data_IF_270567289426
#
_entry.id   IF_270567289426
#
_cell.length_a   1.000
_cell.length_b   1.000
_cell.length_c   1.000
_cell.angle_alpha   90.00
_cell.angle_beta   90.00
_cell.angle_gamma   90.00
#
_symmetry.space_group_name_H-M   'P 1'
#
loop_
_entity.id
_entity.type
_entity.pdbx_description
1 polymer ?
#
# COMPACT_ATOMS: atom_id res chain seq x y z
N UNK A 1 12.29 -44.92 6.26
CA UNK A 1 11.53 -43.86 5.04
C UNK A 1 10.06 -43.01 5.49
N UNK A 2 8.94 -44.29 5.50
CA UNK A 2 7.98 -43.53 5.45
C UNK A 2 7.29 -42.31 6.52
N UNK A 3 7.91 -42.66 7.46
CA UNK A 3 7.68 -41.89 8.94
C UNK A 3 8.38 -40.64 8.79
N UNK A 4 9.81 -40.44 8.17
CA UNK A 4 10.39 -39.42 8.13
C UNK A 4 10.05 -38.39 6.66
N UNK A 5 9.45 -39.07 5.46
CA UNK A 5 8.70 -38.40 4.71
C UNK A 5 7.25 -37.36 5.40
N UNK A 6 6.64 -38.32 6.35
CA UNK A 6 5.45 -37.53 6.98
C UNK A 6 6.00 -36.54 8.04
N UNK A 7 7.17 -36.16 8.77
CA UNK A 7 7.73 -35.59 9.29
C UNK A 7 7.72 -34.33 8.80
N UNK A 8 9.20 -34.49 7.45
CA UNK A 8 9.47 -33.43 6.39
C UNK A 8 8.05 -32.76 6.12
N UNK A 9 7.03 -33.07 5.46
CA UNK A 9 5.84 -32.66 4.77
C UNK A 9 5.48 -31.88 5.56
N UNK A 10 4.88 -32.57 7.13
CA UNK A 10 4.74 -31.85 8.55
C UNK A 10 5.75 -30.52 9.00
N UNK A 11 6.72 -30.80 8.74
CA UNK A 11 7.70 -29.32 9.02
C UNK A 11 7.65 -27.73 7.70
N UNK A 12 7.14 -28.45 6.34
CA UNK A 12 7.18 -28.16 5.40
C UNK A 12 6.00 -27.13 5.17
N UNK A 13 5.08 -27.54 5.97
CA UNK A 13 3.61 -27.04 5.89
C UNK A 13 3.28 -26.23 7.06
N UNK A 14 4.56 -26.48 8.35
CA UNK A 14 4.56 -25.59 9.36
C UNK A 14 5.09 -24.07 9.13
N UNK A 15 6.15 -24.51 8.25
CA UNK A 15 7.41 -23.57 7.52
C UNK A 15 6.53 -22.75 6.52
N UNK A 16 5.72 -22.96 5.60
CA UNK A 16 4.78 -21.91 5.11
C UNK A 16 3.76 -21.36 5.58
N UNK A 17 2.74 -21.95 6.35
CA UNK A 17 2.05 -21.58 7.60
C UNK A 17 2.76 -20.50 8.56
N UNK A 18 3.38 -20.99 9.20
CA UNK A 18 4.26 -19.10 10.12
C UNK A 18 5.27 -18.41 8.82
N UNK A 19 5.05 -18.60 7.55
CA UNK A 19 5.77 -17.75 6.90
C UNK A 19 4.74 -17.01 6.64
N UNK A 20 3.61 -17.45 5.78
CA UNK A 20 2.39 -16.58 5.81
C UNK A 20 1.83 -15.91 6.84
N UNK A 21 1.82 -16.13 7.94
CA UNK A 21 1.03 -15.65 9.02
C UNK A 21 2.42 -14.45 9.78
N UNK A 22 3.49 -14.59 9.50
CA UNK A 22 4.40 -13.42 9.55
C UNK A 22 4.40 -12.19 8.17
N UNK A 23 3.89 -12.59 6.98
CA UNK A 23 4.25 -11.77 5.98
C UNK A 23 2.81 -10.85 6.25
N UNK A 24 1.44 -11.70 6.85
CA UNK A 24 0.38 -11.08 6.67
C UNK A 24 0.20 -10.03 7.90
N UNK A 25 1.30 -10.13 9.18
CA UNK A 25 1.87 -9.40 10.03
C UNK A 25 2.20 -8.48 9.74
N UNK A 26 3.52 -8.32 9.02
CA UNK A 26 4.25 -7.61 8.65
C UNK A 26 3.30 -6.88 7.06
N UNK A 27 2.86 -6.76 6.69
CA UNK A 27 2.01 -5.81 5.39
C UNK A 27 0.84 -5.39 6.26
N UNK A 28 0.77 -5.58 7.82
CA UNK A 28 -0.42 -5.05 8.65
C UNK A 28 -1.58 -4.81 8.68
N UNK A 29 -2.06 -6.12 7.78
CA UNK A 29 -3.35 -6.46 7.40
C UNK A 29 -4.26 -6.73 8.94
N UNK A 30 -3.97 -7.10 9.90
CA UNK A 30 -4.66 -6.75 11.50
C UNK A 30 -4.89 -5.79 11.70
N UNK A 31 -4.25 -4.85 11.61
CA UNK A 31 -4.73 -3.37 11.61
C UNK A 31 -5.27 -2.65 10.95
N UNK A 32 -5.49 -3.15 9.65
CA UNK A 32 -6.34 -2.10 8.97
C UNK A 32 -7.67 -1.99 8.78
N UNK A 33 -8.00 -0.78 8.63
CA UNK A 33 -9.20 -0.05 9.29
C UNK A 33 -10.34 -1.05 8.12
N UNK A 34 -11.45 -0.19 8.58
CA UNK A 34 -12.73 -1.10 7.88
C UNK A 34 -13.09 -0.22 6.38
N UNK A 35 -12.62 -0.83 5.32
CA UNK A 35 -12.68 -0.31 4.23
C UNK A 35 -14.24 0.09 3.56
N UNK A 36 -14.18 1.13 2.84
CA UNK A 36 -15.38 2.00 1.97
C UNK A 36 -15.90 0.98 1.32
N UNK A 37 -17.08 1.19 0.62
CA UNK A 37 -17.59 0.39 -0.75
C UNK A 37 -16.85 1.24 -1.80
N UNK A 38 -16.26 0.09 -2.67
CA UNK A 38 -15.14 0.10 -3.94
C UNK A 38 -13.86 0.36 -3.63
N UNK A 39 -13.80 0.82 -2.26
CA UNK A 39 -12.20 1.22 -1.79
C UNK A 39 -10.87 -0.13 -1.73
N UNK A 40 -9.93 0.24 -1.85
CA UNK A 40 -9.01 -1.42 -1.99
C UNK A 40 -7.48 -0.97 -1.36
N UNK A 41 -7.05 -2.10 -0.75
CA UNK A 41 -5.67 -1.49 0.24
C UNK A 41 -4.94 -1.78 -0.79
N UNK A 42 -4.27 -1.61 -0.69
CA UNK A 42 -2.27 -1.30 -0.89
C UNK A 42 -1.35 -1.38 0.30
N UNK A 43 -0.49 -2.15 0.30
CA UNK A 43 0.53 -2.30 1.51
C UNK A 43 2.03 -2.52 0.80
N UNK A 44 2.92 -1.46 1.19
CA UNK A 44 4.09 -1.64 0.31
C UNK A 44 5.31 -1.84 1.33
N UNK A 45 6.41 -2.55 0.66
CA UNK A 45 7.72 -2.93 1.37
C UNK A 45 7.97 -1.71 2.18
N UNK A 46 8.15 -0.43 1.42
CA UNK A 46 8.73 0.57 2.08
C UNK A 46 7.93 1.32 3.16
N UNK A 47 6.92 0.66 3.84
CA UNK A 47 6.09 0.88 5.01
C UNK A 47 4.89 1.83 4.73
N UNK A 48 4.55 2.50 3.21
CA UNK A 48 2.94 2.93 2.75
C UNK A 48 2.45 1.94 3.11
N UNK A 49 0.95 1.68 3.75
CA UNK A 49 0.07 1.01 3.86
C UNK A 49 -1.32 2.08 3.67
N UNK A 50 -2.43 2.12 2.58
CA UNK A 50 -3.12 2.68 2.32
C UNK A 50 -4.07 2.15 1.83
N UNK A 51 -5.66 2.79 2.28
CA UNK A 51 -7.11 2.53 1.47
C UNK A 51 -7.31 3.91 0.22
N UNK A 52 -7.48 3.02 -0.65
CA UNK A 52 -7.69 3.86 -1.43
C UNK A 52 -9.21 4.11 -2.27
N UNK A 53 -9.33 5.22 -1.89
CA UNK A 53 -11.08 5.41 -2.16
C UNK A 53 -11.23 6.48 -3.21
N UNK A 54 -12.34 6.11 -3.81
CA UNK A 54 -12.62 7.03 -5.68
C UNK A 54 -11.91 6.72 -6.49
N UNK A 55 -11.19 5.61 -6.65
CA UNK A 55 -10.73 5.32 -7.67
C UNK A 55 -10.57 3.79 -8.39
N UNK A 56 -10.73 3.66 -9.30
CA UNK A 56 -10.75 2.66 -9.58
C UNK A 56 -9.79 1.32 -9.25
N UNK A 57 -10.41 0.21 -9.12
CA UNK A 57 -8.78 -0.69 -8.79
C UNK A 57 -8.39 -1.52 -10.36
N UNK A 58 -7.56 -1.14 -10.81
CA UNK A 58 -6.31 -1.32 -11.85
C UNK A 58 -5.55 -2.12 -11.77
N UNK A 59 -5.70 -3.11 -10.62
CA UNK A 59 -4.46 -4.02 -10.66
C UNK A 59 -4.13 -5.29 -11.09
N UNK A 60 -5.06 -5.64 -12.42
CA UNK A 60 -4.75 -6.10 -13.01
C UNK A 60 -4.43 -5.09 -14.23
N UNK A 61 -4.45 -4.27 -14.91
CA UNK A 61 -4.28 -3.68 -15.99
C UNK A 61 -2.72 -2.45 -15.96
N UNK A 62 -2.53 -2.26 -14.40
CA UNK A 62 -1.37 -1.17 -13.92
C UNK A 62 -0.93 -1.44 -12.52
N UNK A 63 0.50 -1.53 -12.63
CA UNK A 63 1.06 -1.36 -11.49
C UNK A 63 1.67 -0.46 -10.68
N UNK A 64 0.68 0.05 -9.24
CA UNK A 64 1.16 0.96 -8.13
C UNK A 64 2.15 0.75 -8.07
N UNK A 65 2.73 2.30 -7.49
CA UNK A 65 3.80 2.09 -6.27
C UNK A 65 3.19 3.36 -5.25
N UNK A 66 4.11 3.28 -4.36
CA UNK A 66 4.01 3.76 -3.24
C UNK A 66 5.25 5.02 -3.15
N UNK A 67 4.70 6.05 -3.05
CA UNK A 67 5.81 7.02 -2.13
C UNK A 67 5.29 7.83 -0.84
N UNK A 68 6.48 6.84 -0.08
CA UNK A 68 6.42 7.48 1.53
C UNK A 68 7.13 8.97 1.52
N UNK A 69 5.93 9.17 2.74
CA UNK A 69 6.62 10.88 2.99
C UNK A 69 7.99 10.56 4.02
N UNK A 70 8.46 11.65 4.43
CA UNK A 70 9.02 11.61 5.78
C UNK A 70 7.96 11.58 6.82
N UNK A 71 8.04 10.90 7.76
CA UNK A 71 7.06 11.41 9.14
C UNK A 71 7.67 10.37 10.01
N UNK A 72 6.99 11.42 11.51
CA UNK A 72 7.18 10.79 12.51
C UNK A 72 6.77 9.44 13.06
N UNK A 73 8.04 8.42 13.80
CA UNK A 73 8.34 7.20 13.69
C UNK A 73 6.72 6.25 14.07
N UNK A 74 6.37 7.17 14.69
CA UNK A 74 4.88 6.19 15.17
C UNK A 74 3.82 6.31 14.14
N UNK A 75 3.58 7.05 12.39
CA UNK A 75 2.93 7.03 11.57
C UNK A 75 3.73 6.58 10.81
N UNK A 76 4.99 5.94 11.17
CA UNK A 76 5.49 4.93 9.82
C UNK A 76 4.31 3.86 9.28
N UNK A 77 3.90 2.68 10.24
CA UNK A 77 3.18 1.93 9.86
C UNK A 77 1.89 2.20 10.06
N UNK A 78 1.06 3.36 9.74
CA UNK A 78 -0.24 3.66 10.35
C UNK A 78 -0.59 3.29 8.75
N UNK A 79 -2.24 3.00 8.86
CA UNK A 79 -2.68 2.65 7.69
C UNK A 79 -3.41 4.51 7.22
N UNK A 80 -3.36 4.85 5.93
CA UNK A 80 -4.00 6.25 5.41
C UNK A 80 -4.65 5.74 4.80
N UNK A 81 -5.90 6.77 4.76
CA UNK A 81 -6.60 6.98 3.49
C UNK A 81 -6.12 7.53 2.40
N UNK A 82 -6.44 7.04 1.25
CA UNK A 82 -5.85 7.69 -0.01
C UNK A 82 -7.08 8.11 -0.87
N UNK A 83 -6.75 9.36 -1.53
CA UNK A 83 -8.06 9.80 -2.53
C UNK A 83 -7.34 10.39 -3.31
N UNK A 84 -8.22 10.71 -4.56
CA UNK A 84 -7.76 11.51 -5.92
C UNK A 84 -7.32 13.28 -5.22
N UNK A 85 -5.80 13.39 -5.77
CA UNK A 85 -5.48 15.31 -5.31
C UNK A 85 -6.55 15.81 -5.48
N UNK A 86 -6.96 16.92 -4.29
CA UNK A 86 -8.51 17.93 -4.93
C UNK A 86 -7.46 19.54 -4.49
N UNK A 87 -8.22 20.44 -5.07
CA UNK A 87 -7.57 21.70 -4.92
C UNK A 87 -5.93 22.53 -5.46
N UNK A 88 -5.39 22.64 -4.33
CA UNK A 88 -4.10 22.74 -4.54
C UNK A 88 -2.70 21.95 -4.76
N UNK A 89 -3.46 20.42 -4.24
CA UNK A 89 -2.32 18.62 -4.29
C UNK A 89 -2.66 18.52 -5.87
N UNK A 90 -3.47 19.23 -6.60
CA UNK A 90 -3.89 18.98 -8.40
C UNK A 90 -2.52 19.42 -8.71
N UNK A 91 -1.99 20.72 -8.60
CA UNK A 91 -0.75 21.44 -9.10
C UNK A 91 0.65 20.59 -8.14
N UNK A 92 0.17 19.91 -7.41
CA UNK A 92 1.73 19.53 -6.58
C UNK A 92 1.71 17.90 -7.56
N UNK A 93 0.44 17.61 -7.65
CA UNK A 93 0.48 15.73 -8.64
C UNK A 93 0.96 16.32 -9.72
N UNK A 94 0.64 17.34 -10.32
CA UNK A 94 1.14 17.74 -11.89
C UNK A 94 2.79 17.94 -11.78
N UNK A 95 2.82 19.11 -11.44
CA UNK A 95 4.42 19.17 -10.94
C UNK A 95 5.35 17.85 -10.27
N UNK A 96 4.48 16.62 -9.62
CA UNK A 96 5.79 15.24 -9.55
C UNK A 96 5.80 14.36 -10.48
N UNK A 97 4.88 14.45 -11.42
CA UNK A 97 4.76 13.54 -12.64
C UNK A 97 5.31 14.23 -13.47
N UNK A 98 5.86 16.11 -13.57
CA UNK A 98 6.39 16.24 -14.49
C UNK A 98 7.92 16.26 -14.41
N UNK A 99 8.17 15.87 -12.87
CA UNK A 99 9.72 16.22 -12.51
C UNK A 99 10.06 14.46 -12.54
N UNK A 100 8.92 13.48 -12.43
CA UNK A 100 9.63 11.93 -12.97
C UNK A 100 9.61 12.28 -14.00
N UNK A 101 8.78 12.47 -15.48
CA UNK A 101 8.80 12.27 -16.37
C UNK A 101 8.95 10.37 -16.97
N UNK A 102 8.50 9.50 -16.09
CA UNK A 102 8.02 8.34 -16.62
C UNK A 102 7.11 7.93 -17.33
N UNK A 103 7.49 6.95 -18.77
CA UNK A 103 6.42 6.83 -18.96
C UNK A 103 5.64 6.00 -19.33
N UNK A 104 4.23 6.43 -19.42
CA UNK A 104 2.69 5.81 -18.95
C UNK A 104 2.36 5.96 -17.30
N UNK A 105 3.19 6.91 -16.91
CA UNK A 105 3.03 7.30 -15.10
C UNK A 105 2.01 8.21 -15.26
N UNK A 106 1.31 7.93 -14.10
CA UNK A 106 -0.62 8.33 -13.96
C UNK A 106 -0.27 8.49 -11.94
N UNK A 107 -0.57 9.75 -11.83
CA UNK A 107 -0.98 10.19 -10.33
C UNK A 107 -2.16 9.91 -10.06
N UNK A 108 -2.21 8.99 -8.94
CA UNK A 108 -3.28 8.24 -8.35
C UNK A 108 -4.27 9.17 -7.27
N UNK A 109 -2.91 9.10 -6.30
CA UNK A 109 -3.90 9.53 -4.72
C UNK A 109 -2.68 10.39 -3.72
N UNK A 110 -3.13 10.67 -3.10
CA UNK A 110 -2.78 11.20 -2.21
C UNK A 110 -3.07 10.16 -0.78
N UNK A 111 -2.03 9.97 0.21
CA UNK A 111 -2.53 9.58 1.38
C UNK A 111 -2.29 10.16 2.51
N UNK A 112 -3.59 10.39 3.29
CA UNK A 112 -3.49 11.03 4.49
C UNK A 112 -3.97 10.35 5.91
N UNK A 113 -3.12 10.63 6.61
CA UNK A 113 -3.60 10.17 7.89
C UNK A 113 -4.24 11.02 8.58
N UNK A 114 -5.23 11.21 9.18
CA UNK A 114 -6.20 11.66 10.33
C UNK A 114 -5.47 11.12 11.53
N UNK A 115 -4.40 12.20 11.97
CA UNK A 115 -4.39 12.11 13.72
C UNK A 115 -4.96 13.21 14.96
N UNK A 116 -5.89 12.98 15.19
CA UNK A 116 -6.84 13.72 16.21
C UNK A 116 -7.40 15.00 15.51
N UNK A 117 -6.83 16.36 15.57
CA UNK A 117 -7.34 17.27 14.58
C UNK A 117 -6.04 17.68 13.20
N UNK A 118 -4.69 16.72 13.30
CA UNK A 118 -3.80 17.02 12.42
C UNK A 118 -3.85 15.73 11.12
N UNK A 119 -4.03 17.03 9.87
CA UNK A 119 -3.77 15.83 8.82
C UNK A 119 -2.61 15.88 8.23
N UNK A 120 -2.16 14.56 8.53
CA UNK A 120 -0.82 13.94 8.11
C UNK A 120 -0.48 13.54 6.64
N UNK A 121 0.35 14.35 5.79
CA UNK A 121 0.33 13.15 4.26
C UNK A 121 1.24 12.36 4.47
N UNK A 122 1.13 11.23 4.24
CA UNK A 122 1.55 9.62 4.86
C UNK A 122 2.98 9.46 3.41
N UNK A 123 2.02 9.68 2.26
CA UNK A 123 2.75 9.48 1.16
C UNK A 123 1.61 9.54 -0.35
N UNK A 124 2.16 9.22 -1.16
CA UNK A 124 1.48 10.07 -3.02
C UNK A 124 1.25 8.21 -3.00
N UNK A 125 0.37 7.42 -4.08
CA UNK A 125 0.63 6.79 -5.01
C UNK A 125 0.61 7.35 -6.34
N UNK A 126 1.59 6.53 -7.18
CA UNK A 126 1.31 6.86 -8.95
C UNK A 126 1.11 5.04 -8.99
N UNK A 127 0.66 5.18 -10.42
CA UNK A 127 0.57 3.84 -11.16
C UNK A 127 0.90 4.35 -12.88
N UNK A 128 1.73 3.01 -13.43
CA UNK A 128 1.87 2.49 -14.61
C UNK A 128 0.99 1.58 -15.25
N UNK A 129 1.21 1.02 -16.62
CA UNK A 129 0.63 0.48 -17.23
C UNK A 129 1.47 -0.89 -16.90
N UNK A 130 0.87 -1.68 -16.80
CA UNK A 130 1.43 -3.25 -17.26
C UNK A 130 1.96 -3.74 -18.73
N UNK A 131 3.12 -3.69 -19.00
CA UNK A 131 3.45 -4.46 -20.15
C UNK A 131 3.84 -6.44 -20.16
#
# INVERSE_FOLDING_TARGET
MRIWIKRISGAVVLAFAGYGAYDYYQAGFWTRPEMPEGAFSLSYQNGLRGVLVGVPNEKETRRYFGHPQDVPFYLKDAWSFCAPPEGAEKAQAAAFIKDRNQPGERFEVVCKIKADNDVVIRGLITSVPRL
#
